data_IF_897932518393
#
_entry.id   IF_897932518393
#
_cell.length_a   1.000
_cell.length_b   1.000
_cell.length_c   1.000
_cell.angle_alpha   90.00
_cell.angle_beta   90.00
_cell.angle_gamma   90.00
#
_symmetry.space_group_name_H-M   'P 1'
#
loop_
_entity.id
_entity.type
_entity.pdbx_description
1 polymer ?
#
# COMPACT_ATOMS: atom_id res chain seq x y z
N UNK A 1 1.31 -11.76 -15.19
CA UNK A 1 0.74 -10.77 -14.67
C UNK A 1 1.23 -10.32 -13.09
N UNK A 2 2.24 -9.38 -12.74
CA UNK A 2 2.33 -8.97 -11.73
C UNK A 2 1.07 -8.48 -10.66
N UNK A 3 0.59 -9.14 -9.96
CA UNK A 3 -0.67 -8.57 -9.06
C UNK A 3 -0.15 -7.02 -7.92
N UNK A 4 -1.10 -6.12 -8.66
CA UNK A 4 -1.26 -4.89 -8.39
C UNK A 4 -0.95 -5.07 -6.85
N UNK A 5 -1.76 -5.81 -6.08
CA UNK A 5 -1.21 -6.07 -5.11
C UNK A 5 0.16 -6.40 -4.21
N UNK A 6 0.83 -6.97 -5.06
CA UNK A 6 2.66 -6.86 -4.73
C UNK A 6 3.47 -5.81 -5.16
N UNK A 7 3.02 -5.26 -5.99
CA UNK A 7 4.01 -3.81 -6.37
C UNK A 7 3.48 -2.77 -5.19
N UNK A 8 2.21 -2.91 -4.84
CA UNK A 8 1.54 -1.71 -4.05
C UNK A 8 2.74 -2.12 -2.42
N UNK A 9 2.82 -3.42 -2.19
CA UNK A 9 3.69 -3.63 -0.69
C UNK A 9 4.77 -3.32 -1.05
N UNK A 10 5.33 -3.88 -2.27
CA UNK A 10 6.95 -3.58 -2.38
C UNK A 10 7.26 -2.41 -2.44
N UNK A 11 6.46 -1.29 -3.04
CA UNK A 11 6.73 0.03 -2.48
C UNK A 11 6.55 0.59 -1.58
N UNK A 12 5.36 0.25 -0.15
CA UNK A 12 5.47 0.69 0.66
C UNK A 12 6.60 0.30 1.93
N UNK A 13 7.02 -0.86 1.37
CA UNK A 13 8.74 -1.53 2.08
C UNK A 13 9.71 -0.86 1.93
N UNK A 14 9.95 -0.35 0.54
CA UNK A 14 10.69 0.43 0.23
C UNK A 14 10.86 1.85 0.96
N UNK A 15 9.66 2.41 1.01
CA UNK A 15 9.88 3.66 1.78
C UNK A 15 10.99 3.97 2.79
N UNK A 16 10.73 3.33 3.83
CA UNK A 16 11.76 3.17 5.20
C UNK A 16 12.36 2.16 5.40
N UNK A 17 13.07 1.98 6.25
CA UNK A 17 13.62 0.25 6.67
C UNK A 17 12.80 0.12 7.89
N UNK A 18 12.11 1.06 8.18
CA UNK A 18 11.29 0.72 10.08
C UNK A 18 9.74 0.33 9.30
N UNK A 19 9.24 0.22 8.26
CA UNK A 19 7.82 0.05 7.78
C UNK A 19 7.66 -1.15 7.51
N UNK A 20 6.70 -1.73 8.78
CA UNK A 20 6.42 -3.15 8.77
C UNK A 20 4.91 -3.21 8.37
N UNK A 21 4.36 -3.59 7.27
CA UNK A 21 2.81 -3.55 6.89
C UNK A 21 2.46 -4.80 7.33
N UNK A 22 0.89 -5.12 7.92
CA UNK A 22 0.74 -5.48 8.66
C UNK A 22 -0.89 -6.44 7.44
N UNK A 23 -0.06 -6.69 6.47
CA UNK A 23 -1.31 -7.19 5.18
C UNK A 23 -2.36 -8.45 6.00
N UNK A 24 -3.47 -8.23 5.93
CA UNK A 24 -4.66 -9.13 6.33
C UNK A 24 -5.11 -9.91 5.17
N UNK A 25 -5.31 -10.88 5.12
CA UNK A 25 -6.41 -11.62 3.61
C UNK A 25 -6.85 -13.05 4.34
N UNK A 26 -8.03 -13.72 3.88
CA UNK A 26 -8.51 -14.87 4.35
C UNK A 26 -8.01 -15.94 2.82
N UNK A 27 -7.85 -15.39 2.01
CA UNK A 27 -7.56 -16.16 0.46
C UNK A 27 -5.90 -16.58 0.91
N UNK A 28 -5.63 -17.81 0.33
CA UNK A 28 -4.26 -18.77 0.26
C UNK A 28 -3.37 -17.76 -0.72
N UNK A 29 -3.76 -18.04 -1.60
CA UNK A 29 -2.98 -17.40 -2.99
C UNK A 29 -2.52 -15.65 -3.20
N UNK A 30 -3.61 -14.68 -1.74
CA UNK A 30 -2.98 -13.48 -1.59
C UNK A 30 -1.95 -13.49 -0.79
N UNK A 31 -1.91 -14.58 0.20
CA UNK A 31 -1.16 -14.53 1.13
C UNK A 31 0.08 -15.01 0.48
N UNK A 32 0.11 -15.80 -0.36
CA UNK A 32 1.21 -16.14 -1.14
C UNK A 32 1.88 -14.82 -2.25
N UNK A 33 1.12 -14.12 -2.55
CA UNK A 33 1.16 -12.44 -3.51
C UNK A 33 1.84 -11.85 -2.17
N UNK A 34 1.53 -11.76 -1.03
CA UNK A 34 1.85 -10.56 -0.04
C UNK A 34 2.98 -11.19 0.56
N UNK A 35 3.86 -12.33 0.58
CA UNK A 35 4.97 -12.98 0.65
C UNK A 35 5.48 -12.65 -0.46
N UNK A 36 5.66 -13.05 -1.58
CA UNK A 36 6.39 -12.61 -3.09
C UNK A 36 6.57 -11.19 -3.29
N UNK A 37 6.06 -10.27 -2.12
CA UNK A 37 6.37 -8.71 -2.61
C UNK A 37 7.17 -8.53 -1.62
N UNK A 38 7.77 -8.78 -0.53
CA UNK A 38 8.94 -9.10 0.08
C UNK A 38 10.18 -8.87 -0.74
N UNK A 39 10.29 -9.89 -1.55
CA UNK A 39 11.19 -10.53 -2.28
C UNK A 39 11.29 -9.18 -3.66
N UNK A 40 10.11 -8.57 -3.63
CA UNK A 40 10.26 -7.74 -4.73
C UNK A 40 10.96 -6.21 -4.80
N UNK A 41 12.34 -6.13 -5.08
CA UNK A 41 12.90 -4.92 -5.14
C UNK A 41 12.54 -4.03 -5.98
N UNK A 42 12.12 -2.84 -5.97
CA UNK A 42 11.96 -1.39 -6.85
C UNK A 42 13.25 -0.52 -6.89
N UNK A 43 13.92 -0.50 -7.72
CA UNK A 43 15.06 0.50 -8.26
C UNK A 43 14.71 1.84 -8.07
N UNK A 44 15.44 2.81 -8.00
CA UNK A 44 15.38 4.33 -7.61
C UNK A 44 14.41 4.75 -9.10
N UNK A 45 14.13 4.07 -9.75
CA UNK A 45 13.93 4.75 -11.54
C UNK A 45 12.45 4.27 -11.61
N UNK A 46 12.04 2.96 -10.77
CA UNK A 46 10.71 2.06 -10.63
C UNK A 46 9.87 3.16 -9.30
N UNK A 47 10.82 3.69 -8.38
CA UNK A 47 9.91 4.23 -7.22
C UNK A 47 10.08 5.72 -7.68
N UNK A 48 10.72 6.42 -8.66
CA UNK A 48 10.27 8.08 -9.03
C UNK A 48 9.28 7.79 -10.32
N UNK A 49 9.12 6.85 -10.90
CA UNK A 49 7.84 6.35 -11.79
C UNK A 49 6.79 6.22 -11.21
N UNK A 50 6.72 5.74 -10.12
CA UNK A 50 5.39 5.22 -9.52
C UNK A 50 5.39 6.88 -8.43
N UNK A 51 6.28 7.45 -8.11
CA UNK A 51 6.25 9.05 -7.06
C UNK A 51 5.18 10.19 -8.11
N UNK A 52 5.53 10.25 -9.25
CA UNK A 52 5.29 10.64 -10.74
C UNK A 52 4.21 10.78 -10.87
N UNK A 53 3.63 9.44 -11.13
CA UNK A 53 2.23 8.75 -11.36
C UNK A 53 1.25 9.13 -10.40
N UNK A 54 1.44 9.14 -8.76
CA UNK A 54 0.84 9.28 -7.61
C UNK A 54 0.29 11.03 -7.58
N UNK A 55 1.54 12.00 -7.77
CA UNK A 55 1.94 13.68 -7.96
C UNK A 55 0.34 13.92 -8.42
N UNK A 56 -0.31 13.21 -9.77
CA UNK A 56 -1.55 13.88 -10.54
C UNK A 56 -2.41 12.79 -9.72
N UNK A 57 -2.42 12.51 -8.61
CA UNK A 57 -3.81 11.83 -7.88
C UNK A 57 -4.14 12.74 -7.07
N UNK A 58 -5.42 13.39 -6.95
CA UNK A 58 -5.89 14.25 -5.91
C UNK A 58 -6.37 13.31 -4.94
N UNK A 59 -5.77 13.10 -3.78
CA UNK A 59 -7.22 11.72 -2.70
C UNK A 59 -8.12 13.10 -2.49
N UNK A 60 -9.31 12.55 -2.04
CA UNK A 60 -10.69 13.27 -1.51
C UNK A 60 -11.04 12.57 -1.08
N UNK A 61 -11.41 12.75 0.37
CA UNK A 61 -12.25 12.15 1.11
C UNK A 61 -11.97 12.06 2.48
N UNK A 62 -13.19 12.03 3.78
CA UNK A 62 -12.67 12.32 5.06
C UNK A 62 -11.64 11.04 5.91
N UNK A 63 -11.17 11.22 6.69
CA UNK A 63 -11.06 9.76 7.34
C UNK A 63 -12.23 8.84 8.06
N UNK A 64 -12.83 9.66 8.50
CA UNK A 64 -14.33 8.77 8.66
C UNK A 64 -15.71 10.06 7.93
N UNK A 65 -15.98 8.84 7.81
CA UNK A 65 -18.03 9.32 7.24
C UNK A 65 -18.63 10.46 8.30
N UNK A 66 -19.06 10.95 8.11
CA UNK A 66 -19.61 11.73 9.41
C UNK A 66 -20.63 11.02 10.37
N UNK A 67 -21.14 10.39 9.79
CA UNK A 67 -21.54 9.19 11.32
C UNK A 67 -20.72 8.99 11.80
N UNK A 68 -19.45 8.30 11.30
CA UNK A 68 -18.51 7.35 12.26
C UNK A 68 -17.54 8.68 13.30
N UNK A 69 -17.05 9.95 12.51
CA UNK A 69 -16.61 11.14 13.64
C UNK A 69 -17.20 11.31 14.67
N UNK A 70 -18.94 10.69 14.94
CA UNK A 70 -19.24 11.06 15.78
C UNK A 70 -19.39 10.02 17.13
N UNK A 71 -18.25 8.99 16.57
CA UNK A 71 -18.74 7.68 17.82
C UNK A 71 -16.95 7.61 17.67
N UNK A 72 -15.80 8.30 17.25
CA UNK A 72 -14.57 8.34 17.70
C UNK A 72 -14.35 9.27 18.82
N UNK A 73 -15.32 10.72 18.80
CA UNK A 73 -14.82 11.82 19.92
C UNK A 73 -15.96 11.47 21.30
N UNK A 74 -15.70 10.11 21.75
CA UNK A 74 -16.47 9.79 22.96
C UNK A 74 -15.74 8.97 23.98
#
# INVERSE_FOLDING_TARGET
MSDSLQVALAWLLAQKPWIAPIPGTTKLHRLEENIGAAALSLDSSDLSAIEAALKNIKVVGDRYSAQMQKIVNR
#
